data_IF_002800311686
#
_entry.id   IF_002800311686
#
_cell.length_a   1.000
_cell.length_b   1.000
_cell.length_c   1.000
_cell.angle_alpha   90.00
_cell.angle_beta   90.00
_cell.angle_gamma   90.00
#
_symmetry.space_group_name_H-M   'P 1'
#
loop_
_entity.id
_entity.type
_entity.pdbx_description
1 polymer ?
#
# COMPACT_ATOMS: atom_id res chain seq x y z
N UNK A 1 -2.30 69.05 63.15
CA UNK A 1 -3.32 68.59 61.45
C UNK A 1 -1.73 68.52 60.73
N UNK A 2 -1.40 66.78 61.13
CA UNK A 2 -0.23 66.46 60.07
C UNK A 2 -0.02 64.79 59.99
N UNK A 3 -1.10 64.20 60.26
CA UNK A 3 -1.19 62.83 60.53
C UNK A 3 -2.30 61.87 59.46
N UNK A 4 -3.53 63.14 58.69
CA UNK A 4 -4.02 62.18 57.91
C UNK A 4 -3.59 62.26 56.16
N UNK A 5 -2.37 62.71 56.19
CA UNK A 5 -2.01 62.93 54.37
C UNK A 5 -0.94 61.88 54.09
N UNK A 6 -0.26 60.97 55.22
CA UNK A 6 0.66 59.76 55.28
C UNK A 6 0.58 58.94 55.33
N UNK A 7 -1.40 58.40 55.16
CA UNK A 7 -1.45 57.47 54.95
C UNK A 7 -2.74 56.90 53.91
N UNK A 8 -2.48 57.69 52.97
CA UNK A 8 -3.19 57.57 51.77
C UNK A 8 -2.28 57.19 50.46
N UNK A 9 -0.93 57.40 51.01
CA UNK A 9 0.10 57.28 49.84
C UNK A 9 0.66 55.92 50.37
N UNK A 10 0.40 55.31 50.88
CA UNK A 10 0.84 53.74 51.29
C UNK A 10 -0.08 52.90 50.33
N UNK A 11 -1.24 53.39 50.23
CA UNK A 11 -2.75 52.12 49.93
C UNK A 11 -2.40 52.43 48.47
N UNK A 12 -1.81 53.48 47.75
CA UNK A 12 -1.56 53.53 46.30
C UNK A 12 -0.73 52.73 45.56
N UNK A 13 0.30 52.27 46.68
CA UNK A 13 1.54 51.56 45.94
C UNK A 13 1.11 50.25 46.18
N UNK A 14 0.83 49.65 46.59
CA UNK A 14 0.38 47.67 46.20
C UNK A 14 -0.30 47.20 45.63
N UNK A 15 -0.98 48.23 44.66
CA UNK A 15 -1.98 47.37 43.82
C UNK A 15 -1.70 47.04 41.96
N UNK A 16 0.07 47.99 42.01
CA UNK A 16 0.68 47.60 40.32
C UNK A 16 1.48 45.92 40.20
N UNK A 17 1.23 45.48 41.41
CA UNK A 17 2.08 44.13 40.67
C UNK A 17 1.50 42.58 40.66
N UNK A 18 0.34 42.70 39.90
CA UNK A 18 -0.70 42.02 39.28
C UNK A 18 0.21 41.42 37.83
N UNK A 19 1.67 40.76 37.58
CA UNK A 19 2.01 40.17 36.56
C UNK A 19 0.92 39.03 36.04
N UNK A 20 0.39 40.12 34.84
CA UNK A 20 -0.04 38.45 33.96
C UNK A 20 0.36 37.36 33.68
N UNK A 21 0.57 36.57 34.52
CA UNK A 21 1.39 35.00 34.40
C UNK A 21 0.56 34.59 32.95
N UNK A 22 1.12 35.52 31.56
CA UNK A 22 0.15 34.81 30.77
C UNK A 22 0.65 33.15 30.60
N UNK A 23 0.06 32.77 31.25
CA UNK A 23 -0.11 30.77 30.66
C UNK A 23 -0.30 30.68 29.47
N UNK A 24 1.04 30.50 28.47
CA UNK A 24 1.02 29.76 27.47
C UNK A 24 0.21 28.55 27.22
N UNK A 25 -1.26 28.64 27.12
CA UNK A 25 -1.64 26.91 26.81
C UNK A 25 -1.17 26.40 25.66
N UNK A 26 -0.09 26.04 25.85
CA UNK A 26 0.31 24.72 25.30
C UNK A 26 -1.09 24.04 24.66
N UNK A 27 -1.42 24.15 23.33
CA UNK A 27 -1.94 23.39 22.66
C UNK A 27 -1.84 21.78 22.60
N UNK A 28 -2.50 21.17 23.15
CA UNK A 28 -1.87 19.55 23.08
C UNK A 28 -1.36 19.60 21.71
N UNK A 29 -0.04 18.93 21.41
CA UNK A 29 0.64 19.52 19.94
C UNK A 29 -0.03 18.38 19.34
N UNK A 30 -1.23 18.65 18.18
CA UNK A 30 -1.57 17.97 17.44
C UNK A 30 -0.02 16.55 16.51
N UNK A 31 -0.57 15.61 17.47
CA UNK A 31 0.86 14.07 16.98
C UNK A 31 0.70 13.97 15.63
N UNK A 32 1.67 15.28 14.91
CA UNK A 32 1.09 14.82 12.99
C UNK A 32 1.59 13.62 12.66
N UNK A 33 0.63 12.88 12.15
CA UNK A 33 0.26 11.66 11.67
C UNK A 33 1.03 11.88 10.78
N UNK A 34 2.44 10.54 10.51
CA UNK A 34 3.02 10.68 9.30
C UNK A 34 2.03 10.23 8.10
N UNK A 35 2.35 11.17 7.17
CA UNK A 35 1.19 10.96 5.69
C UNK A 35 1.67 9.53 5.17
N UNK A 36 2.62 8.71 5.41
CA UNK A 36 2.70 7.98 4.45
C UNK A 36 2.69 6.52 5.56
N UNK A 37 1.86 6.42 7.30
CA UNK A 37 1.59 5.74 7.48
C UNK A 37 0.22 5.48 7.27
N UNK A 38 -0.44 6.76 6.82
CA UNK A 38 -1.57 6.53 6.34
C UNK A 38 -2.22 6.33 5.08
N UNK A 39 -1.30 6.18 4.64
CA UNK A 39 -1.15 5.90 3.29
C UNK A 39 -0.77 4.31 3.28
N UNK A 40 0.03 3.59 4.00
CA UNK A 40 0.38 2.47 4.23
C UNK A 40 -0.77 1.49 4.96
N UNK A 41 -1.45 2.38 5.89
CA UNK A 41 -3.01 1.79 6.60
C UNK A 41 -4.08 1.45 5.58
N UNK A 42 -4.09 2.45 4.66
CA UNK A 42 -5.42 2.46 3.21
C UNK A 42 -4.80 1.50 2.27
N UNK A 43 -3.76 1.23 2.21
CA UNK A 43 -3.18 0.20 1.28
C UNK A 43 -3.39 -1.13 1.98
N UNK A 44 -3.08 -1.29 3.25
CA UNK A 44 -3.79 -2.69 3.87
C UNK A 44 -5.07 -3.25 4.04
N UNK A 45 -5.79 -1.82 4.71
CA UNK A 45 -7.15 -1.62 4.50
C UNK A 45 -7.95 -2.77 2.84
N UNK A 46 -7.28 -2.36 1.91
CA UNK A 46 -7.99 -2.90 0.29
C UNK A 46 -7.14 -3.83 0.35
N UNK A 47 -5.87 -4.13 0.85
CA UNK A 47 -5.65 -5.53 0.65
C UNK A 47 -6.49 -6.79 1.44
N UNK A 48 -6.83 -6.87 2.69
CA UNK A 48 -8.11 -7.23 3.37
C UNK A 48 -9.11 -7.52 3.05
N UNK A 49 -9.87 -5.97 3.21
CA UNK A 49 -10.97 -5.59 1.72
C UNK A 49 -10.72 -7.24 0.76
N UNK A 50 -9.70 -7.17 -0.13
CA UNK A 50 -9.57 -7.83 -1.18
C UNK A 50 -9.84 -9.84 -0.93
N UNK A 51 -9.17 -9.90 0.55
CA UNK A 51 -8.96 -11.30 1.22
C UNK A 51 -9.98 -11.82 1.73
N UNK A 52 -10.56 -10.85 2.11
CA UNK A 52 -11.87 -10.83 2.75
C UNK A 52 -12.92 -11.47 2.07
N UNK A 53 -12.66 -11.03 0.48
CA UNK A 53 -13.68 -11.53 -0.18
C UNK A 53 -13.49 -12.26 -0.90
N UNK A 54 -11.91 -12.63 -1.44
CA UNK A 54 -11.48 -14.03 -1.81
C UNK A 54 -11.87 -15.21 -1.50
N UNK A 55 -11.59 -15.40 0.10
CA UNK A 55 -11.91 -16.23 1.06
C UNK A 55 -13.38 -16.62 1.21
N UNK A 56 -14.79 -15.68 1.36
CA UNK A 56 -15.92 -15.76 0.88
C UNK A 56 -16.39 -16.52 -0.44
N UNK A 57 -15.40 -16.22 -1.44
CA UNK A 57 -15.71 -16.68 -2.61
C UNK A 57 -15.14 -18.34 -2.77
N UNK A 58 -14.20 -18.92 -2.29
CA UNK A 58 -13.69 -19.73 -1.97
C UNK A 58 -14.90 -20.56 -0.90
N UNK A 59 -14.94 -19.81 0.23
CA UNK A 59 -16.08 -20.62 1.37
C UNK A 59 -17.22 -21.14 -0.05
N UNK A 60 -17.98 -20.55 -0.82
CA UNK A 60 -19.14 -20.82 -1.45
C UNK A 60 -18.39 -21.54 -2.54
N UNK A 61 -17.38 -22.02 -2.87
CA UNK A 61 -16.64 -22.49 -4.25
C UNK A 61 -16.93 -23.81 -3.63
N UNK A 62 -16.15 -25.09 -4.61
CA UNK A 62 -16.04 -26.12 -4.44
C UNK A 62 -14.73 -26.15 -3.84
N UNK A 63 -14.67 -27.10 -2.58
CA UNK A 63 -13.32 -26.92 -1.39
C UNK A 63 -12.59 -28.04 -3.08
N UNK A 64 -11.18 -27.02 -2.45
CA UNK A 64 -10.36 -28.19 -2.53
C UNK A 64 -9.33 -29.15 -1.93
N UNK A 65 -9.84 -30.56 -2.14
CA UNK A 65 -9.46 -31.17 -1.81
C UNK A 65 -7.78 -31.79 -1.74
N UNK A 66 -6.91 -31.95 -1.48
CA UNK A 66 -5.80 -32.38 -1.27
C UNK A 66 -5.12 -33.51 -2.32
N UNK A 67 -4.44 -33.10 -3.09
CA UNK A 67 -4.35 -33.35 -4.75
C UNK A 67 -3.08 -32.87 -5.56
N UNK A 68 -2.52 -34.26 -6.22
CA UNK A 68 -1.09 -34.11 -6.70
C UNK A 68 -1.56 -34.05 -7.88
N UNK A 69 -2.72 -34.00 -8.40
CA UNK A 69 -3.27 -34.00 -9.97
C UNK A 69 -3.34 -32.73 -10.73
N UNK A 70 -2.63 -32.20 -11.53
CA UNK A 70 -2.51 -30.80 -11.82
C UNK A 70 -3.65 -30.03 -12.37
N UNK A 71 -4.28 -31.01 -13.55
CA UNK A 71 -5.59 -30.80 -14.15
C UNK A 71 -6.69 -30.54 -12.99
N UNK A 72 -6.89 -30.83 -12.11
CA UNK A 72 -7.62 -30.89 -10.82
C UNK A 72 -7.65 -29.54 -9.97
N UNK A 73 -6.39 -28.83 -9.94
CA UNK A 73 -5.86 -27.74 -9.21
C UNK A 73 -5.91 -26.42 -10.27
N UNK A 74 -5.55 -26.92 -11.73
CA UNK A 74 -5.90 -26.02 -12.61
C UNK A 74 -7.45 -25.74 -12.41
N UNK A 75 -8.43 -26.71 -12.81
CA UNK A 75 -9.90 -26.54 -13.00
C UNK A 75 -10.42 -25.97 -11.16
N UNK A 76 -9.84 -26.04 -10.44
CA UNK A 76 -10.09 -25.25 -8.94
C UNK A 76 -9.36 -23.84 -9.30
N UNK A 77 -8.64 -23.66 -9.47
CA UNK A 77 -7.81 -22.46 -10.29
C UNK A 77 -8.77 -21.35 -11.41
N UNK A 78 -9.36 -22.59 -11.80
CA UNK A 78 -10.23 -21.63 -13.06
C UNK A 78 -11.34 -21.00 -12.64
N UNK A 79 -12.36 -22.22 -11.89
CA UNK A 79 -13.11 -21.52 -10.99
C UNK A 79 -12.97 -20.40 -10.18
N UNK A 80 -11.97 -21.18 -9.08
CA UNK A 80 -11.83 -19.32 -8.51
C UNK A 80 -11.62 -18.04 -8.85
N UNK A 81 -10.84 -18.33 -9.97
CA UNK A 81 -10.58 -16.81 -10.88
C UNK A 81 -12.21 -16.81 -11.46
N UNK A 82 -12.55 -17.46 -11.80
CA UNK A 82 -14.29 -16.95 -12.35
C UNK A 82 -15.03 -16.41 -11.26
N UNK A 83 -14.92 -16.65 -10.59
CA UNK A 83 -15.77 -16.52 -8.84
C UNK A 83 -15.72 -14.97 -8.46
N UNK A 84 -14.21 -14.81 -8.13
CA UNK A 84 -13.67 -13.20 -7.89
C UNK A 84 -13.99 -12.62 -9.10
N UNK A 85 -13.39 -12.98 -9.73
CA UNK A 85 -14.27 -12.52 -11.46
C UNK A 85 -15.71 -11.24 -11.45
N UNK A 86 -16.22 -12.22 -10.90
CA UNK A 86 -17.95 -11.97 -11.05
C UNK A 86 -18.33 -11.05 -10.03
N UNK A 87 -17.61 -11.62 -8.60
CA UNK A 87 -17.55 -10.67 -7.91
C UNK A 87 -17.01 -9.10 -7.94
N UNK A 88 -15.62 -8.95 -8.65
CA UNK A 88 -15.31 -7.67 -9.03
C UNK A 88 -15.46 -7.33 -10.13
N UNK A 89 -17.02 -7.65 -10.55
CA UNK A 89 -17.24 -7.11 -12.29
C UNK A 89 -17.33 -5.67 -12.51
N UNK A 90 -16.75 -4.48 -11.32
CA UNK A 90 -17.05 -3.42 -11.37
C UNK A 90 -15.62 -3.13 -11.16
N UNK A 91 -14.93 -3.64 -10.48
CA UNK A 91 -13.40 -3.61 -10.21
C UNK A 91 -11.90 -2.42 -11.84
N UNK A 92 -11.96 -1.75 -10.73
CA UNK A 92 -10.92 -0.90 -11.77
C UNK A 92 -9.33 -0.56 -11.18
N UNK A 93 -8.82 -0.58 -12.33
CA UNK A 93 -7.38 -0.23 -11.99
C UNK A 93 -7.07 1.48 -11.15
N UNK A 94 -6.59 0.52 -10.07
CA UNK A 94 -6.38 1.48 -8.89
C UNK A 94 -7.22 1.57 -7.49
N UNK A 95 -8.09 0.35 -7.56
CA UNK A 95 -8.94 0.01 -6.73
C UNK A 95 -8.12 -0.32 -5.55
N UNK A 96 -6.23 -1.23 -5.63
CA UNK A 96 -6.04 -1.09 -4.62
C UNK A 96 -5.06 -0.24 -4.94
N UNK A 97 -4.20 -0.25 -5.90
CA UNK A 97 -2.98 1.17 -6.03
C UNK A 97 -3.50 2.40 -5.76
N UNK A 98 -4.50 2.80 -5.26
CA UNK A 98 -5.02 4.63 -5.30
C UNK A 98 -3.62 5.27 -5.47
N UNK A 99 -3.92 6.43 -6.46
CA UNK A 99 -2.75 7.51 -6.74
C UNK A 99 -1.86 7.82 -5.76
N UNK A 100 -2.39 7.95 -4.47
CA UNK A 100 -1.41 7.83 -2.79
C UNK A 100 -0.32 7.17 -2.95
N UNK A 101 -0.86 5.92 -3.36
CA UNK A 101 -0.10 4.15 -2.61
C UNK A 101 0.34 4.29 -3.96
N UNK A 102 0.24 4.88 -5.29
CA UNK A 102 1.08 4.61 -6.49
C UNK A 102 2.49 5.45 -6.08
N UNK A 103 2.12 7.04 -5.41
CA UNK A 103 3.27 7.67 -5.46
C UNK A 103 4.08 7.18 -4.36
N UNK A 104 3.46 6.32 -2.84
CA UNK A 104 4.45 5.96 -2.09
C UNK A 104 5.38 4.75 -2.50
N UNK A 105 4.51 3.96 -3.06
CA UNK A 105 5.34 2.30 -3.85
C UNK A 105 6.51 3.04 -5.25
N UNK A 106 5.89 4.33 -5.72
CA UNK A 106 7.03 4.35 -6.69
C UNK A 106 8.37 5.13 -5.91
N UNK A 107 8.19 5.93 -4.77
CA UNK A 107 9.37 6.37 -3.90
C UNK A 107 9.74 5.36 -3.20
N UNK A 108 9.27 4.22 -2.61
CA UNK A 108 10.35 3.64 -1.62
C UNK A 108 11.29 2.59 -3.03
N UNK A 109 10.44 2.30 -4.07
CA UNK A 109 11.28 1.33 -5.35
C UNK A 109 12.53 2.27 -5.60
N UNK A 110 12.05 3.82 -5.49
CA UNK A 110 12.93 4.56 -6.48
C UNK A 110 14.53 4.30 -6.02
N UNK A 111 15.02 4.32 -4.86
CA UNK A 111 16.44 3.75 -3.89
C UNK A 111 16.97 2.97 -4.80
N UNK A 112 16.15 1.72 -4.67
CA UNK A 112 16.69 0.60 -5.28
C UNK A 112 16.69 0.43 -6.58
N UNK A 113 16.91 1.55 -7.71
CA UNK A 113 16.70 1.91 -8.88
C UNK A 113 17.45 2.93 -9.63
N UNK A 114 18.39 3.24 -8.19
CA UNK A 114 19.48 4.41 -9.07
C UNK A 114 21.23 3.40 -8.28
N UNK A 115 22.12 4.45 -9.17
CA UNK A 115 23.32 3.88 -9.30
C UNK A 115 23.40 2.95 -9.85
N UNK A 116 24.85 2.20 -9.83
CA UNK A 116 25.09 0.62 -9.92
C UNK A 116 24.04 0.02 -10.12
N UNK A 117 23.93 -0.42 -8.74
CA UNK A 117 23.36 -1.58 -8.16
C UNK A 117 21.63 -1.60 -8.81
N UNK A 118 21.22 -0.36 -8.85
CA UNK A 118 20.06 0.32 -9.39
C UNK A 118 19.91 0.00 -11.03
N UNK A 119 21.04 -0.09 -11.81
CA UNK A 119 21.16 -0.87 -13.08
C UNK A 119 21.45 -2.08 -13.47
N UNK A 120 22.03 -2.71 -12.37
CA UNK A 120 21.99 -4.28 -12.34
C UNK A 120 20.62 -4.89 -11.79
N UNK A 121 19.95 -3.77 -10.60
CA UNK A 121 18.56 -4.40 -10.50
C UNK A 121 17.15 -4.12 -11.93
N UNK A 122 17.71 -3.60 -12.80
CA UNK A 122 17.00 -2.82 -13.74
C UNK A 122 17.12 -3.76 -15.10
N UNK A 123 18.31 -4.71 -15.16
CA UNK A 123 18.98 -5.47 -16.36
C UNK A 123 18.52 -6.57 -15.66
N UNK A 124 17.82 -7.25 -14.36
CA UNK A 124 17.83 -8.65 -14.43
C UNK A 124 16.14 -8.49 -14.32
N UNK A 125 15.39 -7.40 -14.45
CA UNK A 125 13.96 -7.21 -14.34
C UNK A 125 14.15 -7.29 -16.02
N UNK A 126 14.87 -6.60 -16.98
CA UNK A 126 15.05 -6.88 -17.96
C UNK A 126 14.75 -8.41 -19.17
N UNK A 127 15.90 -8.59 -18.60
CA UNK A 127 16.08 -10.34 -19.22
C UNK A 127 14.77 -11.32 -18.63
N UNK A 128 14.28 -11.15 -17.25
CA UNK A 128 13.39 -11.82 -17.06
C UNK A 128 11.94 -11.34 -17.20
N UNK A 129 11.84 -10.25 -18.52
CA UNK A 129 10.65 -9.80 -18.71
C UNK A 129 9.76 -10.63 -19.87
N UNK A 130 8.55 -10.71 -19.70
CA UNK A 130 8.01 -11.39 -20.84
C UNK A 130 8.39 -10.73 -22.14
N UNK A 131 7.84 -11.40 -23.08
CA UNK A 131 7.60 -10.82 -24.67
C UNK A 131 6.55 -9.24 -24.32
N UNK A 132 6.81 -8.32 -25.19
CA UNK A 132 5.35 -6.99 -24.98
C UNK A 132 4.50 -7.53 -25.83
N UNK A 133 3.55 -7.34 -24.69
CA UNK A 133 2.24 -7.09 -25.48
C UNK A 133 1.43 -8.31 -24.66
N UNK A 134 2.20 -9.98 -24.56
CA UNK A 134 2.25 -10.53 -24.27
C UNK A 134 1.46 -10.84 -22.51
N UNK A 135 1.43 -9.96 -21.75
CA UNK A 135 0.98 -10.20 -20.62
C UNK A 135 -0.24 -8.79 -20.89
N UNK A 136 -1.38 -8.51 -20.41
CA UNK A 136 -2.73 -7.85 -20.31
C UNK A 136 -2.30 -6.97 -19.05
N UNK A 137 -2.16 -6.12 -18.79
CA UNK A 137 -2.18 -5.05 -17.91
C UNK A 137 -3.69 -4.83 -17.48
N UNK A 138 -4.75 -5.75 -17.13
CA UNK A 138 -5.44 -5.44 -16.75
C UNK A 138 -6.18 -5.97 -15.60
N UNK A 139 -6.92 -5.30 -14.87
CA UNK A 139 -7.80 -5.44 -13.63
C UNK A 139 -8.22 -7.24 -14.06
N UNK A 140 -8.74 -8.01 -12.91
CA UNK A 140 -9.41 -9.31 -13.01
C UNK A 140 -8.90 -10.28 -14.22
N UNK A 141 -7.32 -9.96 -15.12
CA UNK A 141 -7.40 -10.77 -16.12
C UNK A 141 -6.59 -11.50 -15.63
N UNK A 142 -6.31 -13.01 -15.95
CA UNK A 142 -5.29 -13.88 -15.95
C UNK A 142 -4.12 -13.58 -16.40
N UNK A 143 -2.82 -13.85 -15.53
CA UNK A 143 -1.59 -14.02 -16.18
C UNK A 143 -1.55 -15.59 -16.88
N UNK A 144 -0.91 -14.95 -18.47
CA UNK A 144 -0.96 -16.13 -18.95
C UNK A 144 -0.11 -16.89 -18.50
N UNK A 145 -0.22 -18.39 -19.07
CA UNK A 145 0.24 -19.54 -18.81
C UNK A 145 1.46 -20.11 -19.01
N UNK A 146 1.61 -19.43 -20.31
CA UNK A 146 2.82 -19.68 -21.44
C UNK A 146 4.24 -18.64 -21.37
N UNK A 147 3.64 -17.51 -20.27
CA UNK A 147 4.31 -16.65 -20.29
C UNK A 147 5.07 -16.65 -18.90
N UNK A 148 6.56 -16.57 -19.34
CA UNK A 148 7.23 -16.27 -17.76
C UNK A 148 7.29 -15.51 -16.74
N UNK A 149 6.76 -16.31 -15.66
CA UNK A 149 6.39 -15.12 -14.66
C UNK A 149 7.73 -14.42 -13.37
N UNK A 150 7.70 -13.37 -14.24
CA UNK A 150 8.98 -12.62 -13.68
C UNK A 150 9.46 -12.41 -11.97
N UNK A 151 10.23 -12.72 -11.65
CA UNK A 151 10.60 -12.43 -10.14
C UNK A 151 9.99 -11.00 -9.47
N UNK A 152 10.21 -10.04 -8.26
CA UNK A 152 11.08 -9.33 -7.97
C UNK A 152 12.45 -9.41 -7.39
N UNK A 153 13.17 -8.29 -7.77
CA UNK A 153 14.77 -8.38 -7.19
C UNK A 153 14.45 -8.16 -6.01
N UNK A 154 15.51 -8.76 -4.76
CA UNK A 154 15.18 -9.06 -3.51
C UNK A 154 15.12 -7.42 -2.89
N UNK A 155 15.78 -6.38 -3.25
CA UNK A 155 15.95 -5.20 -2.87
C UNK A 155 14.81 -4.02 -2.89
N UNK A 156 14.16 -4.98 -4.13
CA UNK A 156 12.87 -4.32 -4.57
C UNK A 156 11.82 -4.47 -3.62
N UNK A 157 11.84 -6.18 -3.29
CA UNK A 157 10.67 -7.08 -2.49
C UNK A 157 11.21 -6.03 -0.93
N UNK A 158 11.90 -5.92 -0.33
CA UNK A 158 11.85 -5.88 0.81
C UNK A 158 11.83 -4.13 1.30
N UNK A 159 12.34 -3.14 -0.25
CA UNK A 159 11.43 -2.04 0.29
C UNK A 159 9.95 -2.20 0.01
N UNK A 160 9.14 -2.58 -0.39
CA UNK A 160 8.01 -3.17 -0.69
C UNK A 160 6.97 -3.23 0.85
N UNK A 161 5.74 -2.93 1.12
CA UNK A 161 5.07 -3.69 2.44
C UNK A 161 4.36 -5.40 2.40
N UNK A 162 4.82 -6.00 3.04
CA UNK A 162 4.50 -7.31 3.06
C UNK A 162 3.15 -7.60 2.87
N UNK A 163 3.51 -8.54 2.08
CA UNK A 163 1.82 -9.19 1.53
C UNK A 163 1.05 -10.44 2.26
N UNK A 164 -0.35 -10.71 2.33
CA UNK A 164 -0.50 -11.80 3.38
C UNK A 164 -0.73 -13.20 1.95
N UNK A 165 -0.44 -14.30 2.47
CA UNK A 165 -0.50 -15.19 1.67
C UNK A 165 -1.06 -15.31 0.64
N UNK A 166 -0.75 -15.84 -0.59
CA UNK A 166 -1.82 -16.23 -1.71
C UNK A 166 -1.45 -14.50 -2.70
N UNK A 167 -1.05 -13.58 -2.06
CA UNK A 167 -0.70 -12.56 -2.83
C UNK A 167 0.83 -12.32 -3.00
N UNK A 168 0.97 -11.75 -4.17
CA UNK A 168 2.37 -11.59 -4.82
C UNK A 168 2.82 -9.94 -5.39
N UNK A 169 3.44 -9.83 -5.37
CA UNK A 169 4.29 -8.57 -6.24
C UNK A 169 5.06 -9.19 -7.43
N UNK A 170 5.02 -8.92 -8.70
CA UNK A 170 5.71 -9.42 -10.07
C UNK A 170 6.07 -7.93 -10.74
N UNK A 171 7.08 -7.98 -11.21
CA UNK A 171 7.50 -6.59 -12.02
C UNK A 171 7.39 -7.41 -13.65
N UNK A 172 6.83 -6.94 -13.96
CA UNK A 172 6.48 -6.93 -15.64
C UNK A 172 6.91 -6.04 -16.47
N UNK A 173 8.06 -6.21 -16.88
CA UNK A 173 8.81 -4.69 -17.06
C UNK A 173 8.91 -3.63 -16.62
N UNK A 174 8.40 -2.64 -16.69
CA UNK A 174 8.59 -1.64 -15.43
C UNK A 174 7.56 -0.81 -14.49
N UNK A 175 6.10 -2.46 -14.89
CA UNK A 175 5.03 -2.21 -14.20
C UNK A 175 5.09 -2.81 -12.95
N UNK A 176 4.58 -2.74 -12.12
CA UNK A 176 4.08 -3.18 -10.87
C UNK A 176 2.64 -3.96 -10.66
N UNK A 177 3.10 -5.41 -10.75
CA UNK A 177 1.46 -5.94 -10.56
C UNK A 177 1.03 -6.77 -9.14
N UNK A 178 -0.04 -6.51 -8.80
CA UNK A 178 -0.16 -7.26 -7.61
C UNK A 178 -0.97 -8.30 -8.44
N UNK A 179 -0.82 -9.94 -7.90
CA UNK A 179 -1.15 -11.28 -8.68
C UNK A 179 -1.93 -12.00 -7.48
N UNK A 180 -2.80 -12.11 -7.63
CA UNK A 180 -3.59 -13.41 -6.74
C UNK A 180 -2.92 -14.72 -7.09
N UNK A 181 -1.84 -15.57 -6.36
CA UNK A 181 -1.81 -17.15 -7.19
C UNK A 181 -2.28 -18.24 -7.09
N UNK A 182 -3.23 -18.25 -6.31
CA UNK A 182 -4.40 -19.29 -5.94
C UNK A 182 -5.12 -18.72 -7.44
N UNK A 183 -5.99 -17.78 -7.33
CA UNK A 183 -6.93 -17.45 -9.04
C UNK A 183 -5.94 -17.52 -10.23
N UNK A 184 -4.45 -16.91 -9.70
CA UNK A 184 -4.07 -16.48 -11.02
C UNK A 184 -4.43 -15.31 -11.75
N UNK A 185 -4.74 -14.52 -11.29
CA UNK A 185 -5.43 -12.91 -11.45
C UNK A 185 -4.58 -11.50 -11.65
N UNK A 186 -4.48 -11.31 -12.25
CA UNK A 186 -4.20 -9.70 -11.56
C UNK A 186 -4.93 -8.92 -10.94
N UNK A 187 -4.80 -8.89 -9.55
CA UNK A 187 -5.62 -8.01 -8.92
C UNK A 187 -5.74 -6.51 -9.32
N UNK A 188 -4.62 -5.83 -9.35
CA UNK A 188 -4.03 -4.39 -9.76
C UNK A 188 -3.03 -3.86 -9.98
N UNK A 189 -2.60 -3.21 -10.15
CA UNK A 189 -1.43 -2.94 -10.86
C UNK A 189 -0.46 -1.30 -10.73
N UNK A 190 0.59 -0.93 -10.83
CA UNK A 190 1.36 0.31 -10.94
C UNK A 190 1.69 0.57 -12.14
N UNK A 191 1.33 1.36 -13.38
CA UNK A 191 1.91 1.07 -14.48
C UNK A 191 3.12 2.32 -14.58
N UNK A 192 4.41 1.61 -15.26
CA UNK A 192 5.85 2.99 -15.29
C UNK A 192 5.85 3.27 -13.58
N UNK A 193 5.88 1.91 -12.63
CA UNK A 193 6.43 1.74 -11.79
C UNK A 193 8.07 2.18 -11.31
N UNK A 194 8.94 1.49 -12.10
CA UNK A 194 9.86 1.91 -12.42
C UNK A 194 10.35 2.73 -13.47
N UNK A 195 11.59 3.37 -13.26
CA UNK A 195 11.65 4.14 -14.54
C UNK A 195 13.00 3.88 -14.73
#
# INVERSE_FOLDING_TARGET
MMTLLSRLVVVLLSCLMLTCVSEAQQSPGQERVNPDAQVLQDFKDRIDKYIKLRKQVEDQGPSMKETEDPARIKAWQDTLAANIRSARKGARPGEIFTPEIRALFRRLMYPETKGREGAETKQTIKEDAPAPGSVPFKVNAKYPEDEPLPTVPPNLLAALPKLPDGLEYRIVRNHLILRDAHANLIVDFIPNAIR
#
